data_IF_577291144002
#
_entry.id   IF_577291144002
#
_cell.length_a   1.000
_cell.length_b   1.000
_cell.length_c   1.000
_cell.angle_alpha   90.00
_cell.angle_beta   90.00
_cell.angle_gamma   90.00
#
_symmetry.space_group_name_H-M   'P 1'
#
loop_
_entity.id
_entity.type
_entity.pdbx_description
1 polymer ?
#
# COMPACT_ATOMS: atom_id res chain seq x y z
N UNK A 1 13.00 2.77 -7.62
CA UNK A 1 11.75 1.83 -8.12
C UNK A 1 10.75 1.27 -6.91
N UNK A 2 11.30 0.23 -6.18
CA UNK A 2 10.34 0.12 -5.23
C UNK A 2 10.33 1.44 -4.18
N UNK A 3 10.81 1.65 -3.42
CA UNK A 3 10.23 2.70 -2.22
C UNK A 3 8.89 3.74 -3.21
N UNK A 4 9.46 3.94 -4.41
CA UNK A 4 8.24 4.99 -4.99
C UNK A 4 7.30 4.08 -4.90
N UNK A 5 7.09 2.80 -5.17
CA UNK A 5 5.86 1.65 -5.46
C UNK A 5 5.09 1.53 -3.59
N UNK A 6 6.20 1.62 -2.70
CA UNK A 6 5.64 1.32 -1.38
C UNK A 6 5.06 2.83 -1.18
N UNK A 7 5.40 4.21 -1.44
CA UNK A 7 4.92 5.32 -1.07
C UNK A 7 3.72 5.61 -2.43
N UNK A 8 3.58 5.38 -3.10
CA UNK A 8 2.17 5.16 -4.04
C UNK A 8 1.05 4.23 -3.23
N UNK A 9 1.19 2.97 -2.55
CA UNK A 9 0.33 2.23 -1.89
C UNK A 9 -0.21 2.48 -0.89
N UNK A 10 0.83 3.05 -0.38
CA UNK A 10 0.44 3.95 1.11
C UNK A 10 -0.43 4.94 1.09
N UNK A 11 -0.43 5.73 -0.57
CA UNK A 11 -1.34 6.70 -1.09
C UNK A 11 -2.54 6.77 -1.28
N UNK A 12 -2.51 5.28 -1.83
CA UNK A 12 -3.83 4.86 -2.55
C UNK A 12 -4.49 3.74 -1.82
N UNK A 13 -4.02 2.77 -1.31
CA UNK A 13 -5.03 1.84 -0.85
C UNK A 13 -5.79 2.38 0.43
N UNK A 14 -6.99 1.37 1.02
CA UNK A 14 -7.73 1.50 2.36
C UNK A 14 -7.05 0.72 3.02
N UNK A 15 -7.61 1.24 4.41
CA UNK A 15 -7.10 0.63 5.01
C UNK A 15 -7.35 -1.19 5.46
N UNK A 16 -8.24 -1.18 4.95
CA UNK A 16 -8.79 -2.74 4.71
C UNK A 16 -7.83 -3.82 3.57
N UNK A 17 -7.26 -2.65 2.63
CA UNK A 17 -6.74 -3.36 1.35
C UNK A 17 -5.35 -4.48 2.19
N UNK A 18 -5.26 -5.55 1.12
CA UNK A 18 -4.04 -6.08 1.43
C UNK A 18 -3.90 -5.95 0.27
N UNK A 19 -2.32 -5.81 0.49
CA UNK A 19 -0.84 -6.39 -0.77
C UNK A 19 -0.28 -7.19 -0.87
N UNK A 20 -0.38 -8.24 -2.17
CA UNK A 20 0.17 -9.62 -2.01
C UNK A 20 1.73 -9.75 -3.00
N UNK A 21 2.57 -9.91 -2.84
CA UNK A 21 4.06 -9.67 -3.61
C UNK A 21 4.69 -11.35 -3.68
N UNK A 22 4.66 -11.62 -4.68
CA UNK A 22 5.48 -12.63 -5.00
C UNK A 22 7.12 -12.86 -5.62
N UNK A 23 7.90 -13.62 -5.00
CA UNK A 23 9.07 -13.20 -5.46
C UNK A 23 9.99 -12.05 -5.03
N UNK A 24 9.29 -11.07 -4.83
CA UNK A 24 10.22 -9.59 -4.23
C UNK A 24 9.16 -9.00 -3.03
N UNK A 25 9.64 -9.53 -1.53
CA UNK A 25 9.89 -8.81 -0.78
C UNK A 25 9.63 -7.21 -0.27
N UNK A 26 8.59 -6.38 0.34
CA UNK A 26 8.84 -4.83 0.13
C UNK A 26 9.45 -5.05 1.38
N UNK A 27 11.10 -4.27 1.18
CA UNK A 27 12.15 -3.63 2.24
C UNK A 27 11.82 -2.91 3.59
N UNK A 28 10.72 -2.08 3.32
CA UNK A 28 10.21 -1.10 4.28
C UNK A 28 9.39 -1.52 5.01
N UNK A 29 8.67 -2.79 4.55
CA UNK A 29 7.25 -3.72 5.01
C UNK A 29 7.46 -4.82 5.87
N UNK A 30 6.51 -5.08 6.91
CA UNK A 30 6.38 -6.21 7.55
C UNK A 30 4.95 -7.15 6.99
N UNK A 31 5.84 -8.32 6.40
CA UNK A 31 4.81 -8.83 6.48
C UNK A 31 4.00 -9.56 7.44
N UNK A 32 2.61 -9.64 7.14
CA UNK A 32 1.60 -10.45 7.77
C UNK A 32 1.36 -11.95 7.91
N UNK A 33 1.91 -12.15 6.66
CA UNK A 33 1.96 -13.92 6.42
C UNK A 33 2.90 -13.79 5.50
N UNK A 34 3.82 -15.21 5.19
CA UNK A 34 4.96 -15.36 4.59
C UNK A 34 4.52 -16.74 4.33
N UNK A 35 4.54 -17.02 3.07
CA UNK A 35 3.89 -18.66 2.25
C UNK A 35 4.82 -19.10 1.55
N UNK A 36 5.29 -20.21 1.05
CA UNK A 36 6.34 -20.53 0.36
C UNK A 36 7.34 -20.71 0.55
N UNK A 37 8.55 -21.45 -0.14
CA UNK A 37 10.12 -21.85 0.16
C UNK A 37 10.71 -20.95 -1.42
N UNK A 38 11.51 -20.59 -1.37
CA UNK A 38 12.76 -19.92 -1.88
C UNK A 38 12.59 -18.82 -2.81
N UNK A 39 11.95 -18.94 -4.15
CA UNK A 39 11.77 -17.73 -5.23
C UNK A 39 10.36 -17.75 -5.81
N UNK A 40 9.50 -19.09 -4.49
CA UNK A 40 7.78 -19.26 -4.92
C UNK A 40 7.76 -18.30 -3.39
N UNK A 41 8.19 -17.84 -2.91
CA UNK A 41 8.00 -17.24 -1.28
C UNK A 41 6.65 -15.94 -2.16
N UNK A 42 5.63 -15.82 -1.26
CA UNK A 42 4.67 -14.88 -1.25
C UNK A 42 4.77 -14.36 0.59
N UNK A 43 4.59 -12.97 0.00
CA UNK A 43 4.20 -12.15 0.93
C UNK A 43 2.84 -11.57 1.32
N UNK A 44 2.35 -11.33 2.47
CA UNK A 44 0.89 -10.85 2.70
C UNK A 44 1.34 -9.23 3.22
N UNK A 45 0.86 -8.19 2.81
CA UNK A 45 0.71 -7.12 3.87
C UNK A 45 -0.31 -6.55 3.79
N UNK A 46 -0.92 -6.49 5.36
CA UNK A 46 -1.93 -5.25 5.56
C UNK A 46 -1.53 -4.26 5.55
N UNK A 47 -2.39 -3.32 4.65
CA UNK A 47 -2.72 -1.90 4.34
C UNK A 47 -2.74 -1.06 5.69
N UNK A 48 -3.12 -1.67 6.79
CA UNK A 48 -3.38 -1.44 8.49
C UNK A 48 -1.84 -0.80 9.23
N UNK A 49 -1.22 -2.04 8.50
CA UNK A 49 0.67 -2.44 9.30
C UNK A 49 0.79 -0.93 8.96
N UNK A 50 1.64 -0.46 7.50
CA UNK A 50 2.20 0.19 6.88
C UNK A 50 1.64 1.67 6.66
N UNK A 51 0.27 1.82 6.67
CA UNK A 51 0.08 2.62 6.72
C UNK A 51 0.15 3.80 8.12
N UNK A 52 1.58 4.33 8.26
CA UNK A 52 1.74 5.56 9.40
C UNK A 52 0.01 6.26 8.65
N UNK A 53 -0.48 6.48 10.22
CA UNK A 53 -1.68 7.64 10.12
C UNK A 53 -1.75 8.56 9.73
N UNK A 54 -1.20 9.24 8.63
CA UNK A 54 -1.69 10.68 7.46
C UNK A 54 -2.75 10.54 7.82
N UNK A 55 -3.67 11.50 8.42
CA UNK A 55 -4.96 11.70 8.23
C UNK A 55 -4.77 12.71 7.01
N UNK A 56 -5.60 11.87 6.06
CA UNK A 56 -5.76 12.80 4.60
C UNK A 56 -6.01 13.71 4.81
N UNK A 57 -5.65 15.19 4.61
CA UNK A 57 -6.07 16.01 4.52
C UNK A 57 -7.20 15.74 3.01
N UNK A 58 -8.89 15.73 3.15
CA UNK A 58 -9.93 15.44 2.66
C UNK A 58 -9.34 16.04 1.14
N UNK A 59 -9.35 15.50 0.17
CA UNK A 59 -9.15 15.41 -1.24
C UNK A 59 -9.79 16.24 -1.81
N UNK A 60 -9.53 17.60 -2.11
CA UNK A 60 -10.38 18.76 -2.47
C UNK A 60 -9.39 18.70 -3.88
N UNK A 61 -10.34 17.53 -4.46
CA UNK A 61 -9.81 17.11 -6.33
C UNK A 61 -10.76 16.59 -7.05
N UNK A 62 -11.99 16.66 -6.41
CA UNK A 62 -13.51 16.83 -7.32
C UNK A 62 -14.30 17.81 -7.82
N UNK A 63 -14.01 19.23 -7.85
CA UNK A 63 -15.09 20.10 -7.62
C UNK A 63 -14.53 21.53 -8.38
N UNK A 64 -13.96 21.18 -9.99
CA UNK A 64 -13.97 22.23 -10.76
C UNK A 64 -14.24 22.15 -11.83
N UNK A 65 -15.81 21.92 -11.98
CA UNK A 65 -16.76 22.20 -12.66
C UNK A 65 -18.40 22.03 -12.09
N UNK A 66 -19.23 23.13 -12.41
CA UNK A 66 -20.30 23.78 -11.55
C UNK A 66 -19.94 24.99 -10.97
N UNK A 67 -20.53 26.22 -10.74
CA UNK A 67 -20.33 27.97 -10.71
C UNK A 67 -19.14 27.83 -11.42
N UNK A 68 -19.41 28.50 -12.57
CA UNK A 68 -20.69 29.63 -12.97
C UNK A 68 -20.92 29.12 -14.44
#
# INVERSE_FOLDING_TARGET
>A
MMPQLEKKLELELEDEARVIACRFPFPHWTPAQVTGEGIDTVWAYDASSFRRSKKRPRSVHFQLVIQI
#
